data_IF_283759897948
#
_entry.id   IF_283759897948
#
_cell.length_a   1.000
_cell.length_b   1.000
_cell.length_c   1.000
_cell.angle_alpha   90.00
_cell.angle_beta   90.00
_cell.angle_gamma   90.00
#
_symmetry.space_group_name_H-M   'P 1'
#
loop_
_entity.id
_entity.type
_entity.pdbx_description
1 polymer ?
#
# COMPACT_ATOMS: atom_id res chain seq x y z
N UNK A 1 -63.36 28.19 17.52
CA UNK A 1 -62.13 26.88 16.46
C UNK A 1 -60.89 26.59 17.72
N UNK A 2 -60.69 25.01 17.61
CA UNK A 2 -59.88 24.35 18.80
C UNK A 2 -58.80 24.23 17.69
N UNK A 3 -57.83 24.33 18.16
CA UNK A 3 -56.46 23.99 17.61
C UNK A 3 -55.49 23.09 18.27
N UNK A 4 -55.15 22.06 18.15
CA UNK A 4 -53.86 20.67 18.42
C UNK A 4 -52.95 21.49 18.43
N UNK A 5 -52.24 21.72 19.16
CA UNK A 5 -50.04 21.57 18.80
C UNK A 5 -50.11 21.18 19.24
N UNK A 6 -49.38 20.00 18.64
CA UNK A 6 -48.78 18.54 18.64
C UNK A 6 -47.00 18.86 18.74
N UNK A 7 -46.30 18.90 19.47
CA UNK A 7 -44.77 18.82 19.57
C UNK A 7 -44.50 17.87 19.36
N UNK A 8 -43.68 17.76 18.00
CA UNK A 8 -42.86 16.60 18.20
C UNK A 8 -41.32 16.65 18.61
N UNK A 9 -41.19 16.26 19.53
CA UNK A 9 -39.51 15.73 19.80
C UNK A 9 -38.44 15.93 18.64
N UNK A 10 -37.12 17.04 18.57
CA UNK A 10 -36.52 16.82 17.81
C UNK A 10 -35.71 15.65 18.29
N UNK A 11 -35.10 15.20 17.20
CA UNK A 11 -33.97 13.59 17.50
C UNK A 11 -32.88 14.04 17.19
N UNK A 12 -31.76 13.10 17.51
CA UNK A 12 -30.28 13.24 17.46
C UNK A 12 -30.05 12.69 16.35
N UNK A 13 -28.51 13.02 15.29
CA UNK A 13 -28.39 13.30 14.46
C UNK A 13 -28.05 11.77 14.72
N UNK A 14 -28.49 10.74 13.40
CA UNK A 14 -27.29 9.68 13.40
C UNK A 14 -26.10 9.40 12.59
N UNK A 15 -25.20 8.95 12.71
CA UNK A 15 -23.92 8.73 12.02
C UNK A 15 -23.63 7.40 12.06
N UNK A 16 -23.03 6.75 10.50
CA UNK A 16 -22.18 5.43 10.17
C UNK A 16 -20.99 5.59 9.52
N UNK A 17 -20.31 5.12 9.97
CA UNK A 17 -18.76 4.88 9.32
C UNK A 17 -17.73 3.88 8.95
N UNK A 18 -17.88 3.47 7.78
CA UNK A 18 -16.98 2.65 7.05
C UNK A 18 -15.50 2.43 6.93
N UNK A 19 -14.64 2.44 7.36
CA UNK A 19 -13.52 2.64 7.14
C UNK A 19 -12.76 1.57 6.41
N UNK A 20 -12.18 2.10 5.33
CA UNK A 20 -11.32 1.29 3.81
C UNK A 20 -9.50 1.60 4.17
N UNK A 21 -8.86 0.90 4.41
CA UNK A 21 -7.22 0.89 4.39
C UNK A 21 -7.03 1.10 2.95
N UNK A 22 -6.10 1.86 2.70
CA UNK A 22 -5.20 1.91 1.30
C UNK A 22 -4.33 0.40 2.04
N UNK A 23 -4.31 -0.84 0.54
CA UNK A 23 -3.46 -2.04 1.02
C UNK A 23 -1.73 -1.33 0.55
N UNK A 24 -1.50 -0.13 0.02
CA UNK A 24 -0.24 0.43 -0.39
C UNK A 24 0.17 1.02 0.26
N UNK A 25 -0.58 2.41 0.98
CA UNK A 25 0.07 2.85 2.00
C UNK A 25 -0.43 2.92 3.28
N UNK A 26 -0.77 2.32 4.33
CA UNK A 26 -0.89 1.77 5.77
C UNK A 26 -1.11 3.42 6.29
N UNK A 27 -0.55 4.30 6.06
CA UNK A 27 -1.17 5.57 6.43
C UNK A 27 -1.96 6.42 6.34
N UNK A 28 -2.39 6.34 4.71
CA UNK A 28 -3.91 7.18 4.33
C UNK A 28 -5.06 5.91 4.67
N UNK A 29 -5.82 6.69 4.72
CA UNK A 29 -7.14 5.93 5.10
C UNK A 29 -8.23 6.79 4.53
N UNK A 30 -9.37 5.72 4.04
CA UNK A 30 -10.54 6.48 3.14
C UNK A 30 -11.72 6.30 4.23
N UNK A 31 -12.55 7.10 4.14
CA UNK A 31 -13.76 6.92 5.00
C UNK A 31 -14.90 6.62 4.33
N UNK A 32 -16.02 5.81 4.33
CA UNK A 32 -17.36 5.88 3.41
C UNK A 32 -18.46 6.42 5.04
N UNK A 33 -19.37 7.65 4.67
CA UNK A 33 -20.37 7.77 5.98
C UNK A 33 -21.65 8.07 5.50
N UNK A 34 -22.41 7.76 6.20
CA UNK A 34 -23.68 8.05 6.21
C UNK A 34 -24.00 8.86 7.29
N UNK A 35 -24.64 9.82 6.98
CA UNK A 35 -25.48 10.91 8.06
C UNK A 35 -26.78 10.63 8.07
N UNK A 36 -27.74 10.88 8.89
CA UNK A 36 -29.10 11.03 8.80
C UNK A 36 -30.09 12.31 10.03
N UNK A 37 -30.94 12.77 9.97
CA UNK A 37 -31.51 13.79 10.84
C UNK A 37 -33.08 14.14 10.21
N UNK A 38 -33.68 14.39 10.97
CA UNK A 38 -34.98 14.58 10.73
C UNK A 38 -35.31 16.39 10.11
N UNK A 39 -34.35 17.01 10.73
CA UNK A 39 -34.64 18.82 9.97
C UNK A 39 -32.65 18.57 8.84
N UNK A 40 -32.24 18.37 8.92
CA UNK A 40 -30.81 18.43 8.34
C UNK A 40 -30.01 18.98 9.17
N UNK A 41 -28.25 19.54 8.77
CA UNK A 41 -27.50 19.22 9.47
C UNK A 41 -26.82 20.65 9.58
N UNK A 42 -25.84 21.01 10.83
CA UNK A 42 -25.23 21.99 10.59
C UNK A 42 -23.49 22.02 10.69
N UNK A 43 -23.06 21.29 11.03
CA UNK A 43 -21.79 20.63 10.91
C UNK A 43 -21.40 19.09 10.91
N UNK A 44 -20.44 18.91 10.00
CA UNK A 44 -20.14 17.40 9.91
C UNK A 44 -18.37 17.81 10.46
N UNK A 45 -18.00 17.12 11.71
CA UNK A 45 -16.70 17.26 11.71
C UNK A 45 -15.72 15.61 12.13
N UNK A 46 -14.19 15.74 11.50
CA UNK A 46 -13.45 14.54 11.66
C UNK A 46 -12.13 15.19 12.94
N UNK A 47 -12.44 14.36 14.20
CA UNK A 47 -12.05 14.90 15.51
C UNK A 47 -10.84 13.89 15.57
N UNK A 48 -9.62 14.61 16.06
CA UNK A 48 -8.31 13.48 16.14
C UNK A 48 -7.51 14.19 17.40
N UNK A 49 -6.96 13.41 18.13
CA UNK A 49 -5.81 13.50 18.98
C UNK A 49 -4.37 12.83 18.91
N UNK A 50 -3.96 13.18 19.78
CA UNK A 50 -2.25 12.40 19.53
C UNK A 50 -2.32 12.10 21.11
N UNK A 51 -2.21 10.95 21.58
CA UNK A 51 -2.76 10.24 22.57
C UNK A 51 -3.76 11.08 24.02
N UNK A 52 -3.09 12.00 24.76
CA UNK A 52 -3.70 12.44 25.55
C UNK A 52 -3.64 13.72 25.46
N UNK A 53 -3.41 14.88 24.42
CA UNK A 53 -3.37 16.07 23.56
C UNK A 53 -4.45 16.49 23.16
N UNK A 54 -5.06 17.92 23.15
CA UNK A 54 -6.32 18.73 22.63
C UNK A 54 -6.52 18.11 21.24
N UNK A 55 -8.05 17.48 21.41
CA UNK A 55 -8.42 17.73 19.89
C UNK A 55 -8.27 17.94 18.97
N UNK A 56 -7.85 18.20 17.82
CA UNK A 56 -7.76 18.79 17.07
C UNK A 56 -9.30 18.75 15.79
N UNK A 57 -9.67 19.52 15.32
CA UNK A 57 -10.65 19.46 14.52
C UNK A 57 -11.12 19.49 13.23
N UNK A 58 -11.02 18.87 11.94
CA UNK A 58 -11.35 19.02 10.90
C UNK A 58 -12.63 19.14 10.27
N UNK A 59 -13.16 20.42 9.59
CA UNK A 59 -14.20 20.07 8.84
C UNK A 59 -14.40 19.12 7.87
N UNK A 60 -15.80 18.55 7.64
CA UNK A 60 -15.46 17.48 6.48
C UNK A 60 -16.85 18.10 5.63
N UNK A 61 -16.75 18.12 4.12
CA UNK A 61 -18.04 18.66 3.10
C UNK A 61 -19.17 17.55 3.27
N UNK A 62 -20.21 18.64 3.58
CA UNK A 62 -21.52 18.10 3.35
C UNK A 62 -22.89 18.52 2.46
N UNK A 63 -23.44 18.42 2.54
CA UNK A 63 -25.18 18.95 1.82
C UNK A 63 -25.94 19.53 3.18
N UNK A 64 -25.95 20.79 3.52
CA UNK A 64 -26.96 21.08 4.87
C UNK A 64 -28.17 20.91 4.34
N UNK A 65 -29.15 20.63 3.46
CA UNK A 65 -30.31 20.82 2.54
C UNK A 65 -30.89 19.36 2.67
N UNK A 66 -29.92 18.29 3.35
CA UNK A 66 -30.75 16.88 2.64
C UNK A 66 -31.26 16.28 4.65
N UNK A 67 -32.02 15.40 4.57
CA UNK A 67 -31.65 14.58 5.94
C UNK A 67 -31.06 13.44 5.89
N UNK A 68 -30.60 12.75 4.54
CA UNK A 68 -29.70 11.72 4.83
C UNK A 68 -28.89 11.71 3.67
N UNK A 69 -27.32 11.85 3.85
CA UNK A 69 -26.61 11.76 2.92
C UNK A 69 -25.34 10.87 2.96
N UNK A 70 -24.63 10.67 2.09
CA UNK A 70 -23.52 9.96 1.91
C UNK A 70 -22.13 11.09 1.93
N UNK A 71 -20.98 10.82 2.89
CA UNK A 71 -20.12 11.15 2.27
C UNK A 71 -18.63 10.67 2.30
N UNK A 72 -17.84 11.12 1.59
CA UNK A 72 -16.31 10.49 1.92
C UNK A 72 -15.18 11.43 2.30
N UNK A 73 -14.58 10.65 2.83
CA UNK A 73 -13.44 11.55 3.69
C UNK A 73 -11.84 10.60 3.72
N UNK A 74 -10.42 11.66 3.29
CA UNK A 74 -9.22 10.55 3.38
C UNK A 74 -8.56 11.43 4.54
N UNK A 75 -8.00 10.66 4.96
CA UNK A 75 -6.94 11.73 6.23
C UNK A 75 -5.86 10.85 5.66
N UNK A 76 -4.74 11.09 5.72
CA UNK A 76 -2.88 10.72 5.76
C UNK A 76 -2.35 10.75 7.10
N UNK A 77 -2.31 9.86 8.23
CA UNK A 77 -1.60 9.94 9.13
C UNK A 77 -0.18 10.33 9.20
N UNK A 78 0.34 9.83 7.81
CA UNK A 78 1.84 9.80 7.39
C UNK A 78 2.73 10.99 8.13
N UNK A 79 1.61 12.26 8.43
CA UNK A 79 2.76 13.31 9.17
C UNK A 79 2.91 13.65 10.54
N UNK A 80 1.86 12.56 11.31
CA UNK A 80 2.79 11.90 12.47
C UNK A 80 3.60 11.19 12.61
N UNK A 81 4.56 10.46 11.68
CA UNK A 81 5.33 9.72 11.14
C UNK A 81 6.87 9.98 12.44
N UNK A 82 7.05 9.64 13.16
CA UNK A 82 8.05 9.91 13.92
C UNK A 82 8.04 10.70 15.01
N UNK A 83 6.89 11.53 15.52
CA UNK A 83 6.92 11.97 16.82
C UNK A 83 6.71 10.73 17.93
N UNK A 84 6.76 11.16 19.46
CA UNK A 84 6.86 10.82 20.04
C UNK A 84 6.03 9.94 21.14
N UNK A 85 4.94 9.94 19.95
CA UNK A 85 3.28 9.01 20.52
C UNK A 85 3.05 8.35 19.70
N UNK A 86 2.77 7.54 20.27
CA UNK A 86 2.33 5.72 19.60
C UNK A 86 1.11 5.62 18.87
N UNK A 87 -0.04 6.30 19.10
CA UNK A 87 -1.47 6.20 18.84
C UNK A 87 -1.96 7.73 18.46
N UNK A 88 -2.92 7.81 17.69
CA UNK A 88 -3.67 8.69 17.13
C UNK A 88 -5.17 8.19 17.36
N UNK A 89 -5.94 8.81 18.32
CA UNK A 89 -7.13 8.45 18.32
C UNK A 89 -8.55 9.06 17.21
N UNK A 90 -8.62 8.90 16.55
CA UNK A 90 -9.66 9.50 16.39
C UNK A 90 -11.39 9.24 15.84
N UNK A 91 -12.68 9.66 15.67
CA UNK A 91 -13.82 10.13 15.19
C UNK A 91 -14.68 10.74 14.06
N UNK A 92 -15.31 10.65 13.76
CA UNK A 92 -16.45 11.62 13.30
C UNK A 92 -17.20 11.73 14.02
N UNK A 93 -17.76 13.28 14.10
CA UNK A 93 -19.10 14.38 14.80
C UNK A 93 -20.30 15.01 14.35
N UNK A 94 -21.15 14.38 13.86
CA UNK A 94 -22.63 15.36 13.25
C UNK A 94 -23.07 16.16 14.11
N UNK A 95 -23.36 17.33 13.89
CA UNK A 95 -24.35 18.20 14.43
C UNK A 95 -25.50 18.69 13.49
N UNK A 96 -26.90 18.36 14.39
CA UNK A 96 -27.94 19.14 13.78
C UNK A 96 -27.99 20.16 13.66
N UNK A 97 -28.97 20.43 13.00
CA UNK A 97 -29.58 22.34 12.60
C UNK A 97 -29.85 22.93 13.72
N UNK A 98 -30.45 22.20 14.81
CA UNK A 98 -31.09 22.96 15.81
C UNK A 98 -30.77 23.95 16.57
N UNK A 99 -31.49 25.33 15.84
CA UNK A 99 -31.01 26.63 16.48
C UNK A 99 -32.18 27.30 17.41
N UNK A 100 -33.06 26.61 18.28
CA UNK A 100 -33.80 26.56 19.35
C UNK A 100 -32.99 26.56 20.42
N UNK A 101 -32.91 24.78 20.44
CA UNK A 101 -32.08 24.46 21.80
C UNK A 101 -30.91 23.99 21.86
N UNK A 102 -29.72 24.59 20.65
CA UNK A 102 -28.77 24.40 20.46
C UNK A 102 -28.67 23.41 19.80
N UNK A 103 -27.73 22.92 19.00
CA UNK A 103 -27.29 21.49 17.91
C UNK A 103 -26.58 20.76 18.51
N UNK A 104 -27.59 19.75 18.58
CA UNK A 104 -27.28 18.03 19.08
C UNK A 104 -26.28 17.46 18.30
N UNK A 105 -25.68 16.80 19.23
CA UNK A 105 -24.35 16.09 18.18
C UNK A 105 -24.71 14.46 18.31
N UNK A 106 -24.06 13.76 17.72
CA UNK A 106 -23.50 12.35 17.69
C UNK A 106 -22.27 12.08 16.88
N UNK A 107 -21.62 11.06 17.73
CA UNK A 107 -20.40 10.75 17.61
C UNK A 107 -20.63 9.50 16.85
N UNK A 108 -19.75 8.99 15.97
CA UNK A 108 -18.85 7.38 15.35
C UNK A 108 -18.43 7.18 16.64
N UNK A 109 -17.93 5.17 16.16
CA UNK A 109 -17.14 4.67 16.97
C UNK A 109 -15.52 5.39 17.17
N UNK A 110 -14.86 5.55 18.63
CA UNK A 110 -13.66 5.65 18.48
C UNK A 110 -12.95 5.00 17.47
N UNK A 111 -11.88 5.05 16.80
CA UNK A 111 -11.13 4.32 15.55
C UNK A 111 -9.95 4.86 16.40
N UNK A 112 -8.26 4.00 16.34
CA UNK A 112 -7.18 4.28 16.67
C UNK A 112 -5.91 4.14 15.48
N UNK A 113 -5.79 4.49 15.02
CA UNK A 113 -4.17 4.25 14.44
C UNK A 113 -3.16 4.50 15.33
N UNK A 114 -2.13 3.81 15.24
CA UNK A 114 -1.19 3.17 15.58
C UNK A 114 0.11 3.70 14.61
N UNK A 115 0.87 4.38 15.33
CA UNK A 115 1.73 5.50 14.92
C UNK A 115 3.53 4.18 14.38
N UNK A 116 4.08 4.20 13.91
CA UNK A 116 4.70 3.00 13.34
C UNK A 116 5.87 4.06 14.42
N UNK A 117 6.40 2.60 14.78
CA UNK A 117 8.06 3.21 15.88
C UNK A 117 9.02 3.49 14.68
N UNK A 118 9.74 4.15 14.39
CA UNK A 118 10.75 4.79 13.69
C UNK A 118 12.08 3.50 12.97
N UNK A 119 12.67 3.26 14.79
CA UNK A 119 13.34 2.07 15.03
C UNK A 119 12.36 0.89 13.80
N UNK A 120 11.79 0.58 14.19
CA UNK A 120 10.93 -0.83 13.91
C UNK A 120 10.98 -0.83 11.87
N UNK A 121 10.72 0.75 11.71
CA UNK A 121 11.03 1.13 10.48
C UNK A 121 12.06 0.92 9.88
N UNK A 122 13.38 1.12 10.55
CA UNK A 122 14.59 1.08 10.10
C UNK A 122 14.86 0.09 10.00
N UNK A 123 14.53 -0.97 11.02
CA UNK A 123 14.91 -2.23 11.16
C UNK A 123 14.31 -2.74 9.90
N UNK A 124 13.17 -2.83 9.64
CA UNK A 124 12.28 -3.27 8.62
C UNK A 124 13.08 -3.45 7.48
N UNK A 125 13.74 -2.11 7.27
CA UNK A 125 14.22 -1.36 5.99
C UNK A 125 15.78 -2.38 5.99
N UNK A 126 16.41 -2.54 6.60
CA UNK A 126 17.56 -3.04 6.68
C UNK A 126 17.67 -4.55 6.84
N UNK A 127 16.29 -5.08 7.09
CA UNK A 127 16.23 -6.50 6.79
C UNK A 127 15.81 -6.80 5.38
N UNK A 128 14.82 -5.93 5.03
CA UNK A 128 14.54 -6.09 3.49
C UNK A 128 15.83 -5.97 2.64
N UNK A 129 16.77 -4.97 3.15
CA UNK A 129 17.64 -4.27 1.78
C UNK A 129 18.88 -5.77 2.10
N UNK A 130 18.90 -6.30 3.15
CA UNK A 130 19.95 -7.71 2.92
C UNK A 130 19.18 -8.55 2.21
N UNK A 131 18.00 -8.89 2.37
CA UNK A 131 17.66 -9.86 1.72
C UNK A 131 17.44 -10.12 0.37
N UNK A 132 17.06 -8.77 -0.16
CA UNK A 132 16.93 -8.29 -1.45
C UNK A 132 18.79 -8.14 -2.30
N UNK A 133 19.69 -7.75 -0.99
CA UNK A 133 20.53 -7.77 -1.21
C UNK A 133 21.78 -9.36 -1.55
N UNK A 134 20.85 -10.18 -0.67
CA UNK A 134 21.00 -11.70 -0.62
C UNK A 134 20.67 -12.07 -2.24
N UNK A 135 19.05 -11.83 -2.42
CA UNK A 135 18.72 -12.28 -3.86
C UNK A 135 19.17 -11.61 -4.71
N UNK A 136 19.77 -10.85 -4.87
CA UNK A 136 20.07 -10.36 -6.56
C UNK A 136 22.02 -10.73 -6.37
N UNK A 137 22.66 -11.14 -5.21
CA UNK A 137 23.70 -12.05 -5.74
C UNK A 137 23.52 -13.75 -6.02
N UNK A 138 22.35 -14.23 -5.62
CA UNK A 138 21.82 -15.15 -6.12
C UNK A 138 21.71 -15.10 -7.84
N UNK A 139 20.71 -14.61 -8.07
CA UNK A 139 20.24 -14.08 -9.47
C UNK A 139 21.42 -13.76 -10.22
N UNK A 140 22.43 -13.02 -10.02
CA UNK A 140 23.60 -12.44 -10.44
C UNK A 140 24.87 -13.77 -10.85
N UNK A 141 24.72 -14.93 -9.87
CA UNK A 141 25.36 -16.42 -9.84
C UNK A 141 24.91 -16.72 -10.98
N UNK A 142 23.37 -17.35 -10.62
CA UNK A 142 22.47 -17.71 -11.66
C UNK A 142 22.59 -17.21 -13.51
N UNK A 143 22.66 -16.44 -13.60
CA UNK A 143 22.86 -15.65 -14.51
C UNK A 143 24.40 -15.87 -15.64
N UNK A 144 25.10 -15.97 -14.69
CA UNK A 144 26.52 -16.40 -14.90
C UNK A 144 26.33 -17.59 -15.34
N UNK A 145 25.78 -18.91 -14.79
CA UNK A 145 25.57 -19.87 -15.13
C UNK A 145 24.65 -20.65 -16.48
N UNK A 146 23.93 -19.18 -16.67
CA UNK A 146 23.08 -19.45 -17.71
C UNK A 146 24.30 -19.42 -18.99
N UNK A 147 24.76 -17.65 -19.12
CA UNK A 147 25.77 -17.23 -19.91
C UNK A 147 26.70 -18.73 -20.57
N UNK A 148 26.59 -19.22 -19.31
CA UNK A 148 28.10 -20.14 -19.72
C UNK A 148 27.17 -21.79 -20.11
N UNK A 149 26.18 -21.78 -19.54
CA UNK A 149 25.33 -23.30 -20.35
C UNK A 149 24.93 -23.02 -21.80
N UNK A 150 24.32 -21.85 -22.09
CA UNK A 150 24.37 -21.16 -23.59
C UNK A 150 25.58 -21.38 -24.38
N UNK A 151 26.20 -20.89 -24.01
CA UNK A 151 27.79 -21.12 -25.03
C UNK A 151 28.01 -22.67 -24.78
N UNK A 152 28.03 -23.37 -24.13
CA UNK A 152 27.81 -24.55 -24.29
C UNK A 152 27.26 -25.52 -24.82
N UNK A 153 26.31 -24.58 -24.82
CA UNK A 153 24.76 -25.73 -25.83
C UNK A 153 25.02 -24.79 -26.95
N UNK A 154 25.81 -23.87 -27.48
CA UNK A 154 26.23 -23.29 -29.08
C UNK A 154 27.52 -23.93 -29.55
N UNK A 155 28.24 -24.55 -28.44
CA UNK A 155 29.87 -25.45 -28.87
C UNK A 155 28.98 -26.67 -29.76
N UNK A 156 28.33 -27.01 -28.18
CA UNK A 156 27.47 -28.50 -28.75
C UNK A 156 26.76 -28.63 -30.18
N UNK A 157 26.02 -27.80 -30.52
CA UNK A 157 25.32 -27.87 -31.48
C UNK A 157 26.16 -27.30 -33.07
N UNK A 158 27.19 -27.12 -33.07
CA UNK A 158 28.19 -26.80 -33.91
C UNK A 158 29.12 -27.89 -33.84
N UNK A 159 29.19 -28.85 -33.42
CA UNK A 159 29.58 -29.84 -33.27
C UNK A 159 28.95 -31.54 -33.54
N UNK A 160 29.11 -31.59 -34.74
CA UNK A 160 28.09 -32.74 -35.11
C UNK A 160 28.03 -34.04 -34.42
N UNK A 161 28.96 -34.28 -33.77
CA UNK A 161 29.26 -35.65 -32.78
C UNK A 161 28.59 -35.36 -31.32
N UNK A 162 27.86 -34.54 -30.97
CA UNK A 162 27.37 -34.56 -29.53
C UNK A 162 25.83 -35.20 -29.69
N UNK A 163 25.52 -36.47 -29.03
CA UNK A 163 24.30 -36.95 -28.84
C UNK A 163 23.19 -36.00 -28.36
N UNK A 164 22.02 -35.81 -29.58
CA UNK A 164 20.68 -35.29 -29.03
C UNK A 164 20.11 -35.32 -27.86
N UNK A 165 20.22 -36.60 -27.15
CA UNK A 165 19.92 -36.50 -25.28
C UNK A 165 20.87 -35.36 -25.02
N UNK A 166 22.05 -34.86 -24.97
CA UNK A 166 22.66 -34.46 -24.23
C UNK A 166 22.34 -33.12 -24.61
N UNK A 167 21.86 -32.47 -25.74
CA UNK A 167 21.87 -30.95 -25.94
C UNK A 167 20.39 -30.82 -25.37
N UNK A 168 19.89 -31.48 -25.23
CA UNK A 168 17.86 -31.80 -24.44
C UNK A 168 18.47 -31.31 -23.50
N UNK A 169 19.34 -32.41 -22.32
CA UNK A 169 19.75 -32.30 -20.99
C UNK A 169 20.03 -30.71 -20.64
N UNK A 170 21.26 -30.22 -21.81
CA UNK A 170 21.69 -28.76 -21.65
C UNK A 170 20.43 -27.64 -21.79
N UNK A 171 19.74 -27.76 -22.47
CA UNK A 171 18.54 -26.63 -22.89
C UNK A 171 17.93 -26.82 -21.46
N UNK A 172 17.22 -28.20 -21.50
CA UNK A 172 16.42 -28.45 -20.00
C UNK A 172 16.81 -27.51 -18.81
N UNK A 173 18.29 -28.12 -18.49
CA UNK A 173 18.86 -26.93 -17.48
C UNK A 173 18.81 -25.55 -17.44
N UNK A 174 19.05 -24.80 -18.71
CA UNK A 174 19.43 -23.52 -19.01
C UNK A 174 17.82 -22.68 -19.03
N UNK A 175 16.80 -23.70 -19.08
CA UNK A 175 15.25 -23.03 -18.88
C UNK A 175 15.03 -23.62 -17.41
N UNK A 176 15.77 -24.28 -16.75
CA UNK A 176 14.86 -24.40 -15.25
C UNK A 176 15.98 -23.41 -14.67
N UNK A 177 17.01 -23.13 -14.68
CA UNK A 177 17.55 -22.06 -13.96
C UNK A 177 16.81 -20.35 -14.71
N UNK A 178 16.59 -20.33 -15.89
CA UNK A 178 15.90 -19.24 -15.97
C UNK A 178 14.92 -19.14 -15.14
N UNK A 179 13.69 -20.26 -15.11
CA UNK A 179 12.70 -19.92 -14.23
C UNK A 179 13.28 -19.82 -12.46
N UNK A 180 13.85 -20.43 -12.63
CA UNK A 180 14.55 -20.32 -10.97
C UNK A 180 14.89 -18.38 -10.87
N UNK A 181 15.81 -17.45 -11.74
CA UNK A 181 16.11 -16.44 -12.02
C UNK A 181 14.93 -15.66 -11.90
N UNK A 182 13.89 -16.09 -12.98
CA UNK A 182 12.69 -14.46 -12.62
C UNK A 182 11.70 -15.03 -11.75
N UNK A 183 11.90 -16.16 -10.58
CA UNK A 183 11.47 -16.01 -9.55
C UNK A 183 12.13 -15.47 -8.85
N UNK A 184 13.17 -15.26 -8.79
CA UNK A 184 14.34 -14.10 -7.97
C UNK A 184 13.99 -12.53 -8.32
N UNK A 185 14.40 -12.46 -9.09
CA UNK A 185 13.49 -11.06 -9.74
C UNK A 185 12.45 -10.32 -9.33
N UNK A 186 11.07 -11.24 -9.25
CA UNK A 186 10.20 -10.91 -9.23
C UNK A 186 9.63 -10.66 -7.53
N UNK A 187 10.83 -11.66 -6.81
CA UNK A 187 10.93 -11.84 -5.40
C UNK A 187 11.39 -9.88 -4.99
N UNK A 188 12.54 -9.72 -5.79
CA UNK A 188 13.31 -8.70 -5.87
C UNK A 188 12.36 -7.56 -5.83
N UNK A 189 11.36 -7.55 -6.50
CA UNK A 189 10.88 -6.34 -7.35
C UNK A 189 9.52 -6.22 -6.04
N UNK A 190 9.03 -7.40 -5.81
CA UNK A 190 8.10 -7.11 -4.50
C UNK A 190 8.61 -6.51 -3.39
N UNK A 191 9.55 -7.21 -2.63
CA UNK A 191 10.14 -6.75 -1.63
C UNK A 191 10.29 -4.83 -2.04
N UNK A 192 11.11 -4.57 -3.31
CA UNK A 192 11.66 -2.92 -3.36
C UNK A 192 10.71 -2.36 -3.34
N UNK A 193 8.99 -2.69 -4.12
CA UNK A 193 7.64 -2.13 -4.05
C UNK A 193 7.73 -2.29 -2.23
N UNK A 194 7.31 -3.06 -1.73
CA UNK A 194 6.59 -2.85 -0.56
C UNK A 194 7.41 -1.92 0.19
N UNK A 195 8.79 -2.35 0.25
CA UNK A 195 9.69 -1.31 0.73
C UNK A 195 9.41 0.32 0.36
N UNK A 196 9.11 0.37 -0.87
CA UNK A 196 9.01 1.75 -1.74
C UNK A 196 7.66 2.26 -1.04
N UNK A 197 7.02 1.89 -0.83
CA UNK A 197 5.47 2.12 -0.54
C UNK A 197 5.75 2.05 1.51
N UNK A 198 6.21 2.05 2.23
CA UNK A 198 6.72 2.09 3.68
C UNK A 198 7.37 3.48 3.49
N UNK A 199 8.23 3.55 2.45
CA UNK A 199 9.41 4.24 2.64
C UNK A 199 8.52 5.75 2.14
N UNK A 200 7.40 5.87 0.92
CA UNK A 200 6.49 6.80 0.57
C UNK A 200 6.31 7.97 1.51
N UNK A 201 6.12 7.51 2.98
CA UNK A 201 5.93 8.19 3.79
C UNK A 201 6.65 8.74 4.44
N UNK A 202 8.45 8.28 4.23
CA UNK A 202 9.57 8.36 4.53
C UNK A 202 11.01 8.54 3.78
N UNK A 203 10.42 9.63 2.92
CA UNK A 203 11.87 9.90 2.02
C UNK A 203 12.99 9.18 1.84
N UNK A 204 13.34 7.86 1.25
CA UNK A 204 15.29 7.85 0.70
C UNK A 204 15.16 6.59 -0.54
N UNK A 205 15.05 6.64 -1.97
CA UNK A 205 14.85 6.19 -2.84
C UNK A 205 16.18 5.54 -2.86
N UNK A 206 16.58 4.18 -2.52
CA UNK A 206 17.77 3.63 -2.88
C UNK A 206 18.12 3.14 -4.05
N UNK A 207 18.53 4.19 -4.91
CA UNK A 207 18.54 4.11 -6.52
C UNK A 207 19.52 2.66 -6.65
N UNK A 208 20.43 2.47 -5.90
CA UNK A 208 21.74 1.77 -6.43
C UNK A 208 21.37 -0.24 -6.02
N UNK A 209 20.19 -0.04 -5.75
CA UNK A 209 19.36 -1.64 -6.28
C UNK A 209 18.67 -1.54 -7.24
N UNK A 210 18.23 -1.04 -7.70
CA UNK A 210 17.17 -0.45 -9.13
C UNK A 210 18.11 -0.31 -9.97
N UNK A 211 19.60 0.24 -9.92
CA UNK A 211 20.32 0.02 -10.79
C UNK A 211 20.65 -1.43 -10.87
N UNK A 212 21.25 -2.14 -10.03
CA UNK A 212 21.74 -3.43 -9.92
C UNK A 212 20.13 -4.52 -10.74
N UNK A 213 19.02 -4.44 -10.14
CA UNK A 213 17.88 -5.11 -11.08
C UNK A 213 18.07 -4.72 -12.00
N UNK A 214 18.05 -3.80 -12.58
CA UNK A 214 18.03 -3.26 -14.45
C UNK A 214 19.18 -3.58 -14.87
N UNK A 215 20.76 -3.89 -14.61
CA UNK A 215 21.57 -4.44 -15.30
C UNK A 215 21.66 -6.24 -15.33
N UNK A 216 20.81 -6.66 -14.50
CA UNK A 216 20.39 -7.99 -14.32
C UNK A 216 19.58 -8.17 -15.64
N UNK A 217 18.54 -7.83 -15.45
CA UNK A 217 17.18 -7.44 -16.94
C UNK A 217 18.08 -8.05 -18.06
N UNK A 218 19.07 -6.19 -18.25
CA UNK A 218 19.51 -6.12 -19.80
C UNK A 218 20.36 -6.78 -20.04
N UNK A 219 21.22 -7.89 -19.01
CA UNK A 219 21.87 -8.73 -19.35
C UNK A 219 20.97 -10.19 -20.30
N UNK A 220 19.92 -10.24 -19.24
CA UNK A 220 18.92 -11.25 -19.91
C UNK A 220 18.59 -11.11 -20.88
N UNK A 221 18.31 -9.76 -21.30
CA UNK A 221 17.45 -9.81 -22.34
C UNK A 221 18.96 -9.63 -23.51
N UNK A 222 19.97 -9.38 -23.80
CA UNK A 222 20.98 -9.56 -24.78
C UNK A 222 20.89 -10.52 -24.68
N UNK A 223 20.86 -11.35 -24.15
CA UNK A 223 21.84 -13.12 -23.97
C UNK A 223 20.24 -14.08 -24.49
N UNK A 224 18.63 -13.87 -24.53
CA UNK A 224 17.79 -13.93 -25.48
C UNK A 224 17.64 -13.64 -26.70
N UNK A 225 18.75 -13.35 -27.45
CA UNK A 225 18.76 -13.19 -28.72
C UNK A 225 17.68 -14.31 -29.25
N UNK A 226 16.96 -14.01 -30.58
CA UNK A 226 15.88 -14.26 -31.28
C UNK A 226 16.22 -15.89 -31.63
N UNK A 227 17.58 -15.78 -32.11
CA UNK A 227 18.12 -17.35 -32.23
C UNK A 227 17.92 -18.40 -30.93
N UNK A 228 18.25 -18.23 -29.65
CA UNK A 228 18.06 -19.18 -28.76
C UNK A 228 16.75 -19.04 -28.35
N UNK A 229 15.94 -17.66 -28.38
CA UNK A 229 14.18 -17.93 -27.89
C UNK A 229 13.62 -19.37 -29.32
N UNK A 230 14.04 -19.62 -30.18
CA UNK A 230 14.09 -20.74 -31.35
C UNK A 230 14.54 -21.80 -30.78
N UNK A 231 15.34 -21.98 -30.10
CA UNK A 231 16.31 -23.46 -29.56
C UNK A 231 15.92 -23.80 -28.13
N UNK A 232 15.04 -23.00 -27.52
CA UNK A 232 14.67 -23.43 -25.67
C UNK A 232 12.87 -23.40 -25.99
#
# INVERSE_FOLDING_TARGET
>A
LNFNIICISDLYPGIQITEIQDSLKNSLHYFYGVITDDYGFSDLCFNYSLGTDRTVVVPVSFMKNLNTQEFYFSFDFAEFAGTDKTEINYYFEVFDNDNLSGPKSTRSSRLIYRIPDLNTIFDYNREVSQSVNNDLKKAEKIAGEIVTGIQDLRKKLLDNTTDDWEKQQLSKEVVRKKEQLDRLLEAVKENNQKKSDLNRSFTVQDSLLIDKQKKIQDLLDRLMDSEIKQLL
#
